data_IF_769266723667
#
_entry.id   IF_769266723667
#
_cell.length_a   1.000
_cell.length_b   1.000
_cell.length_c   1.000
_cell.angle_alpha   90.00
_cell.angle_beta   90.00
_cell.angle_gamma   90.00
#
_symmetry.space_group_name_H-M   'P 1'
#
loop_
_entity.id
_entity.type
_entity.pdbx_description
1 polymer ?
#
# COMPACT_ATOMS: atom_id res chain seq x y z
N UNK A 1 -11.56 28.85 -1.31
CA UNK A 1 -10.69 27.92 -0.79
C UNK A 1 -10.58 26.97 -1.64
N UNK A 2 -9.38 27.02 -3.08
CA UNK A 2 -9.23 26.31 -3.84
C UNK A 2 -9.37 24.39 -3.80
N UNK A 3 -10.17 24.33 -4.68
CA UNK A 3 -9.96 22.60 -4.54
C UNK A 3 -8.87 21.87 -4.50
N UNK A 4 -8.56 21.86 -3.09
CA UNK A 4 -7.28 20.78 -3.18
C UNK A 4 -7.55 19.38 -4.03
N UNK A 5 -7.08 19.31 -5.13
CA UNK A 5 -7.42 18.91 -6.38
C UNK A 5 -7.04 17.17 -6.32
N UNK A 6 -8.51 16.58 -5.92
CA UNK A 6 -8.68 15.24 -5.30
C UNK A 6 -8.09 14.57 -6.05
N UNK A 7 -6.82 13.96 -5.47
CA UNK A 7 -6.38 12.70 -6.58
C UNK A 7 -7.27 11.16 -6.58
N UNK A 8 -7.08 10.92 -7.93
CA UNK A 8 -7.87 9.59 -8.48
C UNK A 8 -7.08 8.62 -7.32
N UNK A 9 -7.75 7.34 -7.52
CA UNK A 9 -7.15 6.35 -6.78
C UNK A 9 -5.67 5.50 -7.35
N UNK A 10 -5.52 5.44 -8.75
CA UNK A 10 -5.00 5.81 -9.85
C UNK A 10 -3.82 6.55 -9.02
N UNK A 11 -3.55 7.76 -8.91
CA UNK A 11 -3.23 8.72 -9.04
C UNK A 11 -2.30 8.46 -7.59
N UNK A 12 -2.72 7.79 -6.41
CA UNK A 12 -2.37 7.58 -5.05
C UNK A 12 -1.38 6.16 -4.60
N UNK A 13 -1.91 5.41 -5.99
CA UNK A 13 -1.43 4.16 -6.22
C UNK A 13 -0.05 4.77 -6.69
N UNK A 14 0.37 5.50 -8.01
CA UNK A 14 1.28 5.68 -8.37
C UNK A 14 2.23 6.25 -7.28
N UNK A 15 1.72 7.20 -6.66
CA UNK A 15 2.64 8.10 -5.51
C UNK A 15 3.30 7.22 -4.17
N UNK A 16 2.52 6.36 -4.19
CA UNK A 16 3.06 4.84 -2.93
C UNK A 16 3.89 4.04 -3.34
N UNK A 17 3.32 4.02 -4.93
CA UNK A 17 4.82 3.17 -5.68
C UNK A 17 5.95 3.59 -5.47
N UNK A 18 5.71 4.96 -6.11
CA UNK A 18 7.15 5.92 -6.00
C UNK A 18 7.63 6.08 -4.67
N UNK A 19 7.14 6.34 -3.47
CA UNK A 19 7.58 6.44 -2.34
C UNK A 19 8.34 5.51 -1.84
N UNK A 20 7.91 4.05 -2.26
CA UNK A 20 8.60 2.67 -1.64
C UNK A 20 9.58 2.52 -2.65
N UNK A 21 9.56 2.84 -3.49
CA UNK A 21 10.85 3.14 -4.45
C UNK A 21 11.71 3.55 -4.49
N UNK A 22 11.87 4.92 -4.29
CA UNK A 22 12.55 5.95 -3.62
C UNK A 22 13.28 5.91 -2.28
N UNK A 23 12.28 5.06 -1.03
CA UNK A 23 13.13 4.50 -0.10
C UNK A 23 13.56 3.47 -0.12
N UNK A 24 13.61 2.61 -1.19
CA UNK A 24 14.35 1.28 -1.80
C UNK A 24 15.96 1.99 -2.08
N UNK A 25 15.64 2.89 -2.99
CA UNK A 25 16.96 3.06 -4.11
C UNK A 25 17.14 4.49 -4.47
N UNK A 26 16.69 5.33 -3.68
CA UNK A 26 16.54 6.76 -3.73
C UNK A 26 16.23 7.62 -4.79
N UNK A 27 15.87 6.63 -6.15
CA UNK A 27 14.88 7.34 -6.99
C UNK A 27 13.95 6.23 -7.86
N UNK A 28 12.83 6.19 -8.08
CA UNK A 28 12.67 5.44 -9.17
C UNK A 28 12.38 5.91 -10.66
N UNK A 29 12.58 5.05 -11.20
CA UNK A 29 12.67 4.68 -12.89
C UNK A 29 10.93 4.19 -13.36
N UNK A 30 10.81 4.61 -14.41
CA UNK A 30 9.16 4.84 -15.05
C UNK A 30 9.78 3.10 -15.34
N UNK A 31 10.49 2.12 -15.66
CA UNK A 31 10.24 0.70 -15.23
C UNK A 31 10.06 0.31 -13.74
N UNK A 32 10.93 0.71 -12.91
CA UNK A 32 10.51 0.07 -11.52
C UNK A 32 9.15 0.22 -11.32
N UNK A 33 8.39 1.06 -11.56
CA UNK A 33 7.17 1.72 -11.38
C UNK A 33 6.08 0.62 -12.20
N UNK A 34 6.39 0.37 -13.08
CA UNK A 34 5.26 -0.21 -14.20
C UNK A 34 5.89 -1.46 -13.69
N UNK A 35 6.89 -2.16 -13.57
CA UNK A 35 7.00 -3.80 -13.28
C UNK A 35 6.27 -3.89 -11.28
N UNK A 36 6.05 -2.72 -10.36
CA UNK A 36 5.46 -2.91 -9.28
C UNK A 36 4.09 -2.98 -9.30
N UNK A 37 3.50 -1.94 -10.06
CA UNK A 37 2.15 -1.50 -10.37
C UNK A 37 1.28 -2.83 -11.49
N UNK A 38 2.66 -3.46 -11.94
CA UNK A 38 1.77 -4.59 -13.32
C UNK A 38 0.84 -3.85 -14.03
N UNK A 39 1.37 -2.30 -14.76
CA UNK A 39 1.29 -1.50 -15.52
C UNK A 39 1.88 -1.41 -16.82
N UNK A 40 1.44 -0.65 -17.82
CA UNK A 40 2.44 -0.25 -19.24
C UNK A 40 3.24 0.70 -18.68
N UNK A 41 4.13 0.74 -19.81
CA UNK A 41 5.22 1.88 -19.60
C UNK A 41 4.65 3.26 -19.83
N UNK A 42 3.64 3.03 -20.68
CA UNK A 42 2.84 3.99 -21.04
C UNK A 42 2.26 4.89 -20.33
N UNK A 43 0.99 3.76 -19.86
CA UNK A 43 0.31 4.25 -18.79
C UNK A 43 1.12 4.87 -17.61
N UNK A 44 2.82 4.64 -17.19
CA UNK A 44 3.14 5.02 -16.47
C UNK A 44 3.46 6.83 -16.85
N UNK A 45 3.85 6.50 -18.11
CA UNK A 45 4.11 7.98 -18.70
C UNK A 45 3.22 9.06 -18.67
N UNK A 46 1.84 8.77 -18.84
CA UNK A 46 0.62 9.10 -18.71
C UNK A 46 0.58 9.83 -17.36
N UNK A 47 0.24 9.07 -16.51
CA UNK A 47 0.42 9.11 -14.86
C UNK A 47 1.51 10.28 -14.25
N UNK A 48 2.76 9.85 -14.81
CA UNK A 48 3.75 10.97 -14.32
C UNK A 48 3.51 12.41 -14.97
N UNK A 49 3.03 12.52 -16.19
CA UNK A 49 2.77 13.95 -16.75
C UNK A 49 2.05 14.37 -16.11
N UNK A 50 0.76 13.56 -15.65
CA UNK A 50 -0.25 14.44 -15.09
C UNK A 50 0.01 14.38 -13.48
N UNK A 51 0.74 13.78 -12.61
CA UNK A 51 1.29 14.04 -11.31
C UNK A 51 2.62 15.48 -11.45
N UNK A 52 3.03 15.50 -12.50
CA UNK A 52 4.01 16.30 -12.77
C UNK A 52 3.39 17.93 -12.85
N UNK A 53 2.30 17.80 -13.25
CA UNK A 53 1.46 18.79 -13.81
C UNK A 53 1.19 19.09 -12.75
N UNK A 54 0.70 18.65 -11.89
CA UNK A 54 -0.26 18.71 -10.20
C UNK A 54 1.24 19.09 -9.24
N UNK A 55 2.38 19.32 -9.60
CA UNK A 55 4.16 19.32 -8.76
C UNK A 55 3.91 18.42 -8.08
N UNK A 56 3.00 17.39 -7.98
CA UNK A 56 4.01 15.70 -6.98
C UNK A 56 4.79 15.48 -7.46
N UNK A 57 5.42 15.44 -8.38
CA UNK A 57 6.57 14.77 -9.21
C UNK A 57 7.81 15.33 -9.83
N UNK A 58 8.54 15.32 -9.88
CA UNK A 58 9.82 15.96 -10.70
C UNK A 58 9.98 14.80 -11.67
N UNK A 59 9.33 15.15 -13.00
CA UNK A 59 9.96 14.06 -13.92
C UNK A 59 10.35 14.51 -15.51
N UNK A 60 11.05 13.89 -15.98
CA UNK A 60 11.72 14.11 -17.11
C UNK A 60 11.51 12.94 -17.58
N UNK A 61 11.50 13.13 -19.39
CA UNK A 61 11.42 11.83 -20.11
C UNK A 61 12.97 10.81 -20.05
N UNK A 62 12.69 10.03 -20.13
CA UNK A 62 14.09 9.08 -19.44
C UNK A 62 15.16 9.15 -18.29
N UNK A 63 14.51 10.55 -17.86
CA UNK A 63 15.18 10.52 -16.43
C UNK A 63 14.46 9.75 -15.02
N UNK A 64 15.01 9.88 -13.99
CA UNK A 64 14.52 9.51 -12.63
C UNK A 64 13.46 10.26 -12.33
N UNK A 65 12.72 9.41 -11.67
CA UNK A 65 11.46 10.35 -10.92
C UNK A 65 11.49 10.52 -9.84
N UNK A 66 11.09 11.58 -8.97
CA UNK A 66 11.23 11.97 -7.09
C UNK A 66 10.10 12.69 -7.38
N UNK A 67 9.66 12.26 -5.87
CA UNK A 67 8.56 12.89 -5.43
C UNK A 67 8.84 14.36 -4.76
N UNK A 68 8.36 15.60 -5.12
CA UNK A 68 8.18 16.91 -4.48
C UNK A 68 7.77 16.82 -2.97
N UNK A 69 7.91 17.84 -2.69
CA UNK A 69 7.73 17.81 -0.87
C UNK A 69 5.74 17.22 -0.83
N UNK A 70 5.68 18.13 -1.79
CA UNK A 70 4.20 18.19 -1.85
C UNK A 70 3.98 16.87 -1.76
N UNK A 71 4.30 16.08 -2.87
CA UNK A 71 4.05 14.59 -3.43
C UNK A 71 4.38 13.89 -2.61
N UNK A 72 5.83 13.92 -1.71
CA UNK A 72 5.79 13.01 -0.56
C UNK A 72 4.84 12.92 1.10
N UNK A 73 4.36 14.09 0.71
CA UNK A 73 3.14 14.56 2.50
C UNK A 73 2.27 14.00 1.61
N UNK A 74 1.59 13.92 0.27
CA UNK A 74 0.55 13.18 -0.32
C UNK A 74 1.07 11.59 -0.38
N UNK A 75 2.21 10.63 -0.70
CA UNK A 75 2.70 9.76 -0.54
C UNK A 75 2.23 9.10 0.62
N UNK A 76 2.95 9.61 1.64
CA UNK A 76 3.38 9.05 3.06
C UNK A 76 1.68 9.55 3.61
N UNK A 77 0.79 10.26 3.52
CA UNK A 77 -0.61 9.62 3.80
C UNK A 77 -1.53 8.46 2.92
N UNK A 78 -1.29 8.41 1.57
CA UNK A 78 -1.77 7.10 1.33
C UNK A 78 -1.38 5.59 1.70
N UNK A 79 0.69 5.87 1.80
CA UNK A 79 1.33 4.58 2.71
C UNK A 79 0.93 4.83 4.17
N UNK A 80 0.38 5.09 4.73
CA UNK A 80 -0.02 5.18 6.41
C UNK A 80 -1.18 4.40 6.61
N UNK A 81 -2.44 5.34 5.48
CA UNK A 81 -3.41 4.36 5.21
C UNK A 81 -3.73 2.73 5.19
N UNK A 82 -3.02 2.60 3.78
CA UNK A 82 -2.81 1.15 3.51
C UNK A 82 -1.95 0.69 4.65
N UNK A 83 -1.05 0.97 5.36
CA UNK A 83 -0.20 -0.01 6.70
C UNK A 83 -0.92 -0.10 7.08
N UNK A 84 -1.70 0.36 7.95
CA UNK A 84 -2.30 0.51 9.02
C UNK A 84 -3.82 -0.54 8.91
N UNK A 85 -4.48 -0.32 7.54
CA UNK A 85 -5.84 -1.30 6.83
C UNK A 85 -4.96 -2.56 6.75
N UNK A 86 -3.49 -3.22 6.37
CA UNK A 86 -3.06 -4.16 6.53
C UNK A 86 -2.93 -4.56 7.64
N UNK A 87 -1.96 -4.03 8.94
CA UNK A 87 -1.82 -4.08 9.94
C UNK A 87 -2.91 -4.70 11.01
N UNK A 88 -3.97 -3.94 10.50
CA UNK A 88 -5.39 -4.67 10.95
C UNK A 88 -5.64 -5.38 10.74
N UNK A 89 -5.59 -5.76 9.70
CA UNK A 89 -6.26 -7.21 8.69
C UNK A 89 -5.33 -8.31 9.41
N UNK A 90 -3.75 -7.91 9.58
CA UNK A 90 -2.82 -9.17 9.81
C UNK A 90 -2.89 -9.51 11.48
N UNK A 91 -2.53 -8.39 11.89
CA UNK A 91 -2.24 -8.39 13.55
C UNK A 91 -3.08 -8.56 14.13
N UNK A 92 -4.61 -7.97 13.90
CA UNK A 92 -5.68 -8.00 14.61
C UNK A 92 -6.94 -9.01 13.99
N UNK A 93 -7.25 -8.94 13.13
CA UNK A 93 -7.84 -10.00 12.23
C UNK A 93 -7.39 -11.44 12.40
N UNK A 94 -6.25 -11.87 12.11
CA UNK A 94 -5.32 -12.88 11.52
C UNK A 94 -5.55 -13.01 9.90
N UNK A 95 -6.10 -12.25 9.05
CA UNK A 95 -5.98 -12.67 8.02
C UNK A 95 -4.59 -13.09 7.40
N UNK A 96 -4.46 -13.65 6.01
CA UNK A 96 -3.27 -13.94 5.53
C UNK A 96 -2.63 -12.58 4.73
N UNK A 97 -1.20 -12.55 5.13
CA UNK A 97 -0.63 -11.76 3.98
C UNK A 97 -0.99 -11.29 3.05
N UNK A 98 -1.53 -11.98 1.75
CA UNK A 98 -2.07 -11.46 0.66
C UNK A 98 -3.50 -11.35 0.43
N UNK A 99 -4.03 -11.85 1.33
CA UNK A 99 -5.69 -11.02 1.42
C UNK A 99 -5.85 -10.19 2.23
N UNK A 100 -4.88 -9.73 2.91
CA UNK A 100 -4.57 -8.74 3.84
C UNK A 100 -4.18 -7.15 3.05
N UNK A 101 -3.26 -7.64 1.98
CA UNK A 101 -2.24 -6.26 0.94
C UNK A 101 -3.61 -6.25 -0.10
N UNK A 102 -4.26 -7.11 -0.24
CA UNK A 102 -5.40 -7.00 -1.44
C UNK A 102 -7.19 -6.02 -0.88
N UNK A 103 -7.00 -6.27 0.27
CA UNK A 103 -8.35 -5.80 0.84
C UNK A 103 -7.80 -4.06 1.43
N UNK A 104 -6.60 -4.12 2.02
CA UNK A 104 -5.99 -2.71 2.34
C UNK A 104 -6.33 -1.60 1.25
N UNK A 105 -5.34 -2.02 -0.02
CA UNK A 105 -5.41 -1.44 -1.11
C UNK A 105 -6.51 -1.03 -1.33
N UNK A 106 -7.70 -1.72 -1.80
CA UNK A 106 -9.17 -1.87 -2.06
C UNK A 106 -9.76 -0.89 -1.18
N UNK A 107 -9.95 -1.00 0.33
CA UNK A 107 -10.78 -0.14 1.16
C UNK A 107 -9.88 1.34 1.52
N UNK A 108 -8.73 1.74 1.50
CA UNK A 108 -7.93 2.55 1.71
C UNK A 108 -8.47 3.91 0.59
N UNK A 109 -8.86 3.46 -0.95
CA UNK A 109 -9.42 4.14 -1.92
C UNK A 109 -11.27 4.57 -1.74
N UNK A 110 -11.80 3.29 -1.11
CA UNK A 110 -12.80 3.22 -1.06
C UNK A 110 -13.37 4.21 0.27
N UNK A 111 -12.82 4.28 1.44
CA UNK A 111 -13.48 4.91 2.41
C UNK A 111 -13.62 6.25 2.25
N UNK A 112 -14.67 6.94 2.36
CA UNK A 112 -14.42 8.87 2.91
C UNK A 112 -12.99 8.88 4.07
N UNK A 113 -12.54 10.23 3.73
CA UNK A 113 -11.83 10.32 4.91
C UNK A 113 -11.83 10.34 6.10
N UNK A 114 -13.41 10.82 6.39
CA UNK A 114 -14.28 10.71 8.06
C UNK A 114 -14.01 9.24 8.44
N UNK A 115 -14.28 8.24 7.30
CA UNK A 115 -14.86 6.80 8.19
C UNK A 115 -13.35 6.45 8.61
N UNK A 116 -12.37 6.80 6.88
CA UNK A 116 -10.96 6.35 7.44
C UNK A 116 -10.41 6.92 8.13
N UNK A 117 -10.27 8.25 8.72
CA UNK A 117 -9.99 8.85 10.22
C UNK A 117 -10.24 7.75 11.66
N UNK A 118 -11.34 7.92 11.55
CA UNK A 118 -12.19 6.89 12.54
C UNK A 118 -11.93 5.51 12.56
N UNK A 119 -11.77 4.93 11.87
CA UNK A 119 -10.71 3.77 11.27
C UNK A 119 -9.84 3.65 11.99
N UNK A 120 -9.06 4.46 11.44
CA UNK A 120 -7.34 4.47 11.94
C UNK A 120 -7.49 4.71 13.50
N UNK A 121 -7.92 6.03 14.17
CA UNK A 121 -8.08 5.79 15.47
C UNK A 121 -8.96 4.43 16.31
N UNK A 122 -9.57 3.38 15.36
CA UNK A 122 -10.51 2.76 16.36
C UNK A 122 -9.15 1.58 16.07
N UNK A 123 -8.42 1.38 15.15
CA UNK A 123 -7.34 0.43 15.25
C UNK A 123 -6.19 0.71 16.28
N UNK A 124 -5.52 2.25 16.34
CA UNK A 124 -4.70 2.61 17.39
C UNK A 124 -5.25 2.31 18.64
N UNK A 125 -6.30 2.58 18.77
CA UNK A 125 -6.82 2.03 20.06
C UNK A 125 -6.58 0.64 20.12
N UNK A 126 -7.09 -0.39 19.69
CA UNK A 126 -7.05 -1.28 19.73
C UNK A 126 -5.66 -2.01 19.95
N UNK A 127 -4.74 -1.69 19.10
CA UNK A 127 -3.36 -2.04 19.44
C UNK A 127 -2.92 -1.65 20.79
N UNK A 128 -3.22 -0.97 21.34
CA UNK A 128 -2.93 -0.20 22.83
C UNK A 128 -3.41 -1.05 23.92
N UNK A 129 -4.57 -1.66 23.70
CA UNK A 129 -5.32 -2.64 24.64
C UNK A 129 -5.01 -4.25 24.45
N UNK A 130 -3.98 -5.13 24.73
CA UNK A 130 -3.27 -6.03 24.39
C UNK A 130 -4.32 -7.26 25.16
N UNK A 131 -4.92 -6.91 26.08
CA UNK A 131 -5.96 -7.61 26.71
C UNK A 131 -7.13 -7.92 26.14
N UNK A 132 -7.63 -6.52 25.94
CA UNK A 132 -8.91 -6.88 25.17
C UNK A 132 -9.30 -7.80 23.67
N UNK A 133 -7.51 -7.27 23.07
CA UNK A 133 -7.92 -8.17 22.07
C UNK A 133 -7.36 -9.62 21.94
N UNK A 134 -6.78 -10.57 23.68
CA UNK A 134 -7.37 -11.81 23.80
C UNK A 134 -8.78 -12.05 23.62
N UNK A 135 -8.97 -10.98 24.73
CA UNK A 135 -10.69 -11.81 25.21
C UNK A 135 -11.77 -11.43 23.43
N UNK A 136 -11.24 -10.98 22.99
CA UNK A 136 -11.99 -10.77 21.58
C UNK A 136 -11.41 -12.06 20.79
N UNK A 137 -10.57 -12.63 20.64
CA UNK A 137 -9.96 -13.47 20.00
C UNK A 137 -10.63 -14.72 20.02
N UNK A 138 -10.65 -14.77 21.77
CA UNK A 138 -11.34 -16.21 22.18
C UNK A 138 -12.53 -16.03 21.95
N UNK A 139 -13.14 -15.44 21.69
CA UNK A 139 -14.97 -14.93 21.57
C UNK A 139 -15.41 -15.47 20.67
N UNK A 140 -14.74 -14.86 19.62
CA UNK A 140 -14.62 -14.61 18.13
C UNK A 140 -14.31 -15.37 17.18
N UNK A 141 -13.81 -16.95 17.93
CA UNK A 141 -12.95 -17.83 17.22
C UNK A 141 -12.01 -17.94 16.32
N UNK A 142 -11.44 -16.50 16.44
CA UNK A 142 -10.12 -15.98 15.61
C UNK A 142 -9.33 -17.19 15.82
N UNK A 143 -9.22 -18.08 16.48
CA UNK A 143 -8.08 -18.70 16.81
C UNK A 143 -6.90 -18.54 15.27
N UNK A 144 -5.50 -18.76 15.89
CA UNK A 144 -4.74 -18.18 14.55
C UNK A 144 -4.63 -19.44 13.16
N UNK A 145 -5.29 -18.73 11.94
CA UNK A 145 -5.28 -19.63 10.66
C UNK A 145 -3.82 -20.35 10.84
N UNK A 146 -4.28 -21.80 10.65
CA UNK A 146 -2.95 -22.56 10.62
C UNK A 146 -2.61 -22.12 8.96
N UNK A 147 -0.76 -21.25 9.51
CA UNK A 147 0.01 -21.42 8.24
C UNK A 147 -0.24 -22.74 7.51
N UNK A 148 -0.29 -22.46 6.27
CA UNK A 148 -0.36 -22.98 4.74
C UNK A 148 0.83 -24.22 5.04
N UNK A 149 0.85 -25.69 5.01
CA UNK A 149 2.07 -26.42 4.92
C UNK A 149 2.99 -26.24 3.74
N UNK A 150 3.87 -25.91 4.11
CA UNK A 150 5.33 -25.98 2.85
C UNK A 150 4.92 -26.60 1.84
N UNK A 151 5.00 -26.57 0.73
CA UNK A 151 4.68 -27.14 -0.75
C UNK A 151 6.05 -28.15 -0.70
N UNK A 152 6.17 -29.44 -0.85
CA UNK A 152 6.72 -30.16 -1.05
C UNK A 152 8.50 -29.76 -2.09
N UNK A 153 9.16 -29.40 -1.87
CA UNK A 153 10.16 -29.06 -2.80
C UNK A 153 10.22 -30.58 -3.91
N UNK A 154 9.76 -29.84 -5.11
CA UNK A 154 10.16 -30.82 -6.13
C UNK A 154 11.71 -31.07 -6.22
N UNK A 155 11.96 -32.66 -5.81
CA UNK A 155 13.08 -33.27 -6.23
C UNK A 155 13.45 -32.92 -7.71
N UNK A 156 14.65 -32.50 -8.11
CA UNK A 156 15.26 -32.13 -9.45
C UNK A 156 15.97 -33.69 -9.83
N UNK A 157 15.08 -34.12 -10.94
CA UNK A 157 15.89 -35.65 -11.32
C UNK A 157 16.80 -34.65 -12.22
N UNK A 158 18.45 -35.57 -11.42
CA UNK A 158 19.72 -35.90 -12.03
C UNK A 158 19.10 -36.16 -13.98
N UNK A 159 20.06 -35.79 -14.68
CA UNK A 159 19.83 -35.93 -15.64
C UNK A 159 20.95 -37.39 -16.28
N UNK A 160 20.46 -38.32 -16.78
CA UNK A 160 21.23 -38.84 -17.75
C UNK A 160 20.93 -38.21 -19.64
#
# INVERSE_FOLDING_TARGET
MGDAQRLSESQEDYLEAIFHIETAKQAARAKDISDRLGVTRASVTGALKALAGKSLVNYSPYDLVTLTQAGRKAARDVVRRHEAMHDFFVKVLKIGEEEAEKSACRMEHALSPHILERFLQFVAYVERRPDSLKTWRTESGTAAVKKPKAAPRARKAAGA
#
